data_IF_512673695768
#
_entry.id   IF_512673695768
#
_cell.length_a   1.000
_cell.length_b   1.000
_cell.length_c   1.000
_cell.angle_alpha   90.00
_cell.angle_beta   90.00
_cell.angle_gamma   90.00
#
_symmetry.space_group_name_H-M   'P 1'
#
loop_
_entity.id
_entity.type
_entity.pdbx_description
1 polymer ?
#
# COMPACT_ATOMS: atom_id res chain seq x y z
N UNK A 1 -17.26 15.39 94.86
CA UNK A 1 -16.77 15.23 96.66
C UNK A 1 -15.39 16.20 96.42
N UNK A 2 -15.08 16.46 98.01
CA UNK A 2 -13.44 16.91 97.85
C UNK A 2 -12.18 15.88 98.55
N UNK A 3 -11.60 16.08 97.41
CA UNK A 3 -10.16 15.33 98.06
C UNK A 3 -9.53 15.60 99.81
N UNK A 4 -9.60 14.66 100.42
CA UNK A 4 -9.13 15.50 102.09
C UNK A 4 -7.50 15.67 102.17
N UNK A 5 -7.09 15.28 100.73
CA UNK A 5 -5.43 15.20 100.69
C UNK A 5 -4.86 16.51 100.54
N UNK A 6 -5.63 17.26 99.16
CA UNK A 6 -5.41 18.05 98.61
C UNK A 6 -6.50 19.24 99.03
N UNK A 7 -7.84 18.68 98.81
CA UNK A 7 -8.53 20.01 98.93
C UNK A 7 -9.38 19.93 97.35
N UNK A 8 -8.99 19.54 96.53
CA UNK A 8 -9.49 19.63 95.22
C UNK A 8 -10.63 18.50 94.37
N UNK A 9 -11.71 19.10 93.79
CA UNK A 9 -12.78 18.72 93.67
C UNK A 9 -12.89 17.85 92.59
N UNK A 10 -13.75 16.23 93.01
CA UNK A 10 -13.74 15.22 92.82
C UNK A 10 -15.00 14.65 92.32
N UNK A 11 -15.15 14.27 90.96
CA UNK A 11 -16.69 13.47 90.50
C UNK A 11 -16.21 12.22 91.47
N UNK A 12 -18.35 11.67 90.98
CA UNK A 12 -18.42 10.50 91.89
C UNK A 12 -17.59 8.68 91.35
N UNK A 13 -17.85 9.24 90.13
CA UNK A 13 -16.90 7.71 88.96
C UNK A 13 -14.97 7.65 89.16
N UNK A 14 -14.52 7.83 90.00
CA UNK A 14 -13.40 7.86 89.81
C UNK A 14 -12.85 7.18 91.42
N UNK A 15 -12.09 6.56 91.94
CA UNK A 15 -11.54 5.21 92.65
C UNK A 15 -10.35 6.15 93.29
N UNK A 16 -9.83 7.16 92.79
CA UNK A 16 -8.84 8.10 93.41
C UNK A 16 -8.94 9.44 92.60
N UNK A 17 -8.23 10.54 93.81
CA UNK A 17 -8.18 11.64 93.12
C UNK A 17 -7.14 11.82 92.10
N UNK A 18 -7.77 13.01 90.73
CA UNK A 18 -6.73 12.49 89.50
C UNK A 18 -5.58 13.99 89.96
N UNK A 19 -5.88 14.48 90.53
CA UNK A 19 -4.60 15.48 91.17
C UNK A 19 -2.95 15.38 92.08
N UNK A 20 -3.79 14.63 92.98
CA UNK A 20 -2.81 13.79 93.69
C UNK A 20 -2.27 11.97 93.89
N UNK A 21 -3.31 11.51 93.44
CA UNK A 21 -2.91 10.03 93.10
C UNK A 21 -3.78 9.17 94.83
N UNK A 22 -4.14 9.98 95.17
CA UNK A 22 -4.84 9.58 96.96
C UNK A 22 -5.94 8.81 96.13
N UNK A 23 -6.35 7.70 97.00
CA UNK A 23 -7.07 6.73 96.27
C UNK A 23 -8.87 6.84 97.74
N UNK A 24 -9.36 7.18 96.84
CA UNK A 24 -10.50 7.54 97.25
C UNK A 24 -11.50 6.38 98.16
N UNK A 25 -11.26 6.30 99.19
CA UNK A 25 -12.05 5.49 99.91
C UNK A 25 -13.60 5.88 100.28
N UNK A 26 -14.26 5.24 99.31
CA UNK A 26 -15.88 5.46 99.16
C UNK A 26 -16.55 4.86 100.22
N UNK A 27 -16.65 4.95 101.46
CA UNK A 27 -17.44 4.76 102.80
C UNK A 27 -18.93 3.81 102.18
N UNK A 28 -18.82 2.46 102.67
CA UNK A 28 -19.92 1.85 101.56
C UNK A 28 -21.26 2.25 102.09
N UNK A 29 -22.03 2.70 101.57
CA UNK A 29 -24.07 2.49 101.00
C UNK A 29 -24.15 2.25 102.59
N UNK A 30 -25.26 3.71 102.38
CA UNK A 30 -25.83 3.97 103.32
C UNK A 30 -27.29 2.65 103.10
N UNK A 31 -27.29 2.14 104.10
CA UNK A 31 -28.19 1.17 104.46
C UNK A 31 -29.76 2.01 104.47
N UNK A 32 -31.35 2.07 104.76
CA UNK A 32 -31.93 2.68 105.17
C UNK A 32 -32.62 1.82 106.40
N UNK A 33 -32.30 0.82 106.46
CA UNK A 33 -32.75 -0.14 107.23
C UNK A 33 -31.91 0.21 108.93
N UNK A 34 -30.91 0.72 108.76
CA UNK A 34 -30.24 1.66 109.89
C UNK A 34 -30.93 3.11 110.20
N UNK A 35 -31.62 3.56 109.72
CA UNK A 35 -32.46 4.40 109.78
C UNK A 35 -34.19 3.50 110.61
N UNK A 36 -34.66 2.85 109.97
CA UNK A 36 -35.55 1.93 110.42
C UNK A 36 -35.37 1.48 112.05
N UNK A 37 -34.31 1.05 111.93
CA UNK A 37 -33.62 0.65 113.29
C UNK A 37 -33.23 1.72 114.72
N UNK A 38 -32.67 3.17 113.74
CA UNK A 38 -32.54 4.21 114.81
C UNK A 38 -34.06 4.82 115.30
N UNK A 39 -34.86 4.70 114.27
CA UNK A 39 -36.41 5.47 114.51
C UNK A 39 -37.51 4.54 115.53
N UNK A 40 -37.40 3.30 115.64
CA UNK A 40 -37.99 2.47 116.67
C UNK A 40 -37.49 2.12 117.97
N UNK A 41 -36.20 2.56 118.02
CA UNK A 41 -35.53 2.72 119.35
C UNK A 41 -35.79 3.47 120.09
N UNK A 42 -36.24 4.36 119.14
CA UNK A 42 -37.23 6.03 120.25
C UNK A 42 -38.51 5.91 120.36
N UNK A 43 -38.94 4.77 120.01
CA UNK A 43 -40.59 4.63 120.53
C UNK A 43 -40.88 4.07 121.56
N UNK A 44 -39.67 2.82 121.93
CA UNK A 44 -39.82 1.56 122.99
C UNK A 44 -39.50 1.77 124.40
N UNK A 45 -39.32 3.34 124.39
CA UNK A 45 -38.98 3.74 125.75
C UNK A 45 -39.94 4.79 126.23
N UNK A 46 -41.45 3.86 126.63
CA UNK A 46 -42.65 3.96 127.59
C UNK A 46 -43.26 3.00 127.25
N UNK A 47 -43.88 2.50 127.88
CA UNK A 47 -44.49 1.62 129.08
C UNK A 47 -45.63 1.33 128.56
N UNK A 48 -45.98 -0.10 127.72
CA UNK A 48 -47.32 -0.61 127.86
C UNK A 48 -46.80 -1.50 127.03
N UNK A 49 -47.61 -2.79 127.88
CA UNK A 49 -47.53 -4.28 127.70
C UNK A 49 -47.91 -4.62 126.36
N UNK A 50 -47.44 -4.69 125.20
CA UNK A 50 -47.82 -5.04 123.68
C UNK A 50 -47.92 -6.79 123.69
N UNK A 51 -49.73 -7.34 123.47
CA UNK A 51 -49.19 -9.03 123.41
C UNK A 51 -48.25 -9.58 122.79
N UNK A 52 -47.37 -10.70 122.68
CA UNK A 52 -47.01 -11.45 122.07
C UNK A 52 -47.75 -11.94 120.55
N UNK A 53 -48.96 -11.64 120.55
CA UNK A 53 -49.95 -12.06 119.40
C UNK A 53 -49.58 -11.16 118.07
N UNK A 54 -49.59 -10.00 118.57
CA UNK A 54 -49.43 -8.69 117.62
C UNK A 54 -48.08 -8.63 117.33
N UNK A 55 -47.16 -8.88 117.54
CA UNK A 55 -45.23 -8.93 116.84
C UNK A 55 -45.43 -10.43 115.78
N UNK A 56 -46.01 -11.56 116.39
CA UNK A 56 -46.17 -12.97 115.54
C UNK A 56 -46.97 -12.77 114.31
N UNK A 57 -47.92 -11.63 114.41
CA UNK A 57 -48.96 -11.12 113.11
C UNK A 57 -47.95 -10.35 112.45
N UNK A 58 -47.39 -9.19 113.08
CA UNK A 58 -46.10 -8.51 112.53
C UNK A 58 -45.09 -9.40 111.63
N UNK A 59 -44.81 -10.69 112.07
CA UNK A 59 -43.39 -11.35 111.29
C UNK A 59 -44.10 -12.06 110.23
N UNK A 60 -45.42 -12.17 110.37
CA UNK A 60 -46.01 -13.16 109.32
C UNK A 60 -46.52 -12.17 108.01
N UNK A 61 -46.75 -10.63 108.57
CA UNK A 61 -47.76 -9.62 107.44
C UNK A 61 -45.84 -9.64 106.50
N UNK A 62 -45.30 -9.18 107.25
CA UNK A 62 -44.01 -8.73 106.60
C UNK A 62 -42.75 -10.14 106.01
N UNK A 63 -42.67 -11.38 106.28
CA UNK A 63 -42.58 -12.64 105.59
C UNK A 63 -43.50 -12.44 104.34
N UNK A 64 -44.62 -12.49 104.02
CA UNK A 64 -45.78 -12.79 102.69
C UNK A 64 -44.92 -11.23 102.39
N UNK A 65 -45.21 -9.89 102.86
CA UNK A 65 -44.72 -8.84 102.10
C UNK A 65 -43.76 -9.50 101.00
N UNK A 66 -42.14 -10.33 101.82
CA UNK A 66 -40.90 -10.45 100.98
C UNK A 66 -41.06 -11.74 100.38
N UNK A 67 -41.83 -12.48 100.57
CA UNK A 67 -42.40 -13.60 99.83
C UNK A 67 -42.92 -12.80 98.07
N UNK A 68 -43.60 -12.09 98.95
CA UNK A 68 -44.68 -11.36 97.86
C UNK A 68 -43.46 -10.62 96.11
N UNK A 69 -42.77 -10.06 97.18
CA UNK A 69 -41.88 -9.15 96.67
C UNK A 69 -40.82 -9.89 95.57
N UNK A 70 -40.38 -11.06 96.69
CA UNK A 70 -39.76 -12.01 95.84
C UNK A 70 -40.13 -13.01 95.16
N UNK A 71 -41.76 -13.50 94.99
CA UNK A 71 -42.65 -13.50 93.23
C UNK A 71 -42.51 -12.30 92.67
N UNK A 72 -42.84 -11.27 92.67
CA UNK A 72 -42.86 -10.48 91.85
C UNK A 72 -41.44 -10.13 90.87
N UNK A 73 -40.16 -9.93 92.60
CA UNK A 73 -38.92 -10.17 90.76
C UNK A 73 -38.43 -10.98 90.54
N UNK A 74 -39.15 -12.12 90.68
CA UNK A 74 -38.68 -13.74 89.96
C UNK A 74 -39.72 -13.01 88.88
N UNK A 75 -40.84 -12.84 88.52
CA UNK A 75 -42.05 -12.29 87.71
C UNK A 75 -41.32 -11.48 86.81
N UNK A 76 -40.72 -10.21 87.20
CA UNK A 76 -40.09 -9.23 86.39
C UNK A 76 -38.45 -9.89 85.85
N UNK A 77 -38.06 -10.63 86.33
CA UNK A 77 -36.90 -11.75 85.97
C UNK A 77 -37.22 -12.08 84.45
N UNK A 78 -38.45 -13.19 84.68
CA UNK A 78 -38.65 -14.16 84.02
C UNK A 78 -39.21 -12.99 82.55
N UNK A 79 -40.07 -12.25 82.86
CA UNK A 79 -40.35 -11.49 81.57
C UNK A 79 -39.64 -11.22 80.76
N UNK A 80 -38.43 -10.46 81.72
CA UNK A 80 -37.41 -9.23 80.95
C UNK A 80 -36.68 -10.57 80.29
N UNK A 81 -36.48 -11.90 80.81
CA UNK A 81 -35.58 -13.00 79.99
C UNK A 81 -36.50 -13.42 79.16
N UNK A 82 -37.50 -13.41 78.97
CA UNK A 82 -38.52 -14.01 77.88
C UNK A 82 -38.15 -12.98 76.75
N UNK A 83 -38.42 -11.77 77.25
CA UNK A 83 -38.37 -10.45 75.95
C UNK A 83 -36.98 -10.48 75.35
N UNK A 84 -36.16 -10.53 75.94
CA UNK A 84 -34.58 -11.27 75.68
C UNK A 84 -34.62 -12.29 74.66
N UNK A 85 -34.83 -13.16 74.76
CA UNK A 85 -35.12 -14.30 74.00
C UNK A 85 -35.84 -14.40 73.08
N UNK A 86 -36.92 -13.66 72.83
CA UNK A 86 -37.48 -12.65 71.73
C UNK A 86 -37.15 -12.21 70.53
N UNK A 87 -36.66 -11.04 71.48
CA UNK A 87 -35.33 -9.75 70.93
C UNK A 87 -34.34 -10.65 69.83
N UNK A 88 -34.00 -12.06 70.46
CA UNK A 88 -32.18 -12.90 69.92
C UNK A 88 -32.78 -13.60 68.94
N UNK A 89 -33.96 -14.12 69.09
CA UNK A 89 -34.93 -14.81 68.39
C UNK A 89 -35.11 -13.50 66.90
N UNK A 90 -35.92 -12.86 66.84
CA UNK A 90 -36.14 -11.98 65.75
C UNK A 90 -34.91 -11.37 65.15
N UNK A 91 -33.77 -11.01 65.93
CA UNK A 91 -32.59 -10.64 65.60
C UNK A 91 -32.12 -11.86 64.60
N UNK A 92 -32.02 -13.12 65.00
CA UNK A 92 -31.55 -13.96 64.32
C UNK A 92 -32.24 -14.75 63.08
N UNK A 93 -33.80 -14.58 63.03
CA UNK A 93 -34.84 -14.64 61.79
C UNK A 93 -34.31 -13.15 61.15
N UNK A 94 -33.97 -12.10 61.30
CA UNK A 94 -33.86 -11.19 60.72
C UNK A 94 -31.94 -11.18 60.11
N UNK A 95 -31.11 -12.28 60.65
CA UNK A 95 -29.77 -12.35 60.38
C UNK A 95 -29.47 -13.48 59.54
N UNK A 96 -30.81 -14.41 59.50
CA UNK A 96 -31.18 -15.54 58.36
C UNK A 96 -31.62 -14.96 57.15
N UNK A 97 -32.73 -14.22 57.15
CA UNK A 97 -33.21 -13.28 56.22
C UNK A 97 -32.00 -12.82 55.39
N UNK A 98 -31.29 -11.73 55.87
CA UNK A 98 -30.00 -11.09 55.16
C UNK A 98 -29.18 -12.24 54.59
N UNK A 99 -28.73 -13.13 55.28
CA UNK A 99 -27.61 -14.10 54.96
C UNK A 99 -28.87 -14.83 53.72
N UNK A 100 -30.09 -15.18 53.29
CA UNK A 100 -30.67 -15.84 52.04
C UNK A 100 -30.42 -14.82 51.28
N UNK A 101 -30.92 -13.52 51.42
CA UNK A 101 -30.71 -12.25 50.13
C UNK A 101 -29.44 -12.56 50.11
N UNK A 102 -28.71 -12.26 51.03
CA UNK A 102 -27.20 -11.97 50.23
C UNK A 102 -26.74 -13.39 49.09
N UNK A 103 -26.88 -14.22 49.76
CA UNK A 103 -27.01 -15.71 48.81
C UNK A 103 -27.36 -15.83 47.23
N UNK A 104 -28.46 -15.13 47.64
CA UNK A 104 -29.53 -14.96 46.22
C UNK A 104 -28.93 -13.66 45.79
N UNK A 105 -28.18 -12.95 46.01
CA UNK A 105 -27.82 -11.65 45.01
C UNK A 105 -26.68 -12.29 44.56
N UNK A 106 -26.33 -13.22 45.47
CA UNK A 106 -24.48 -13.96 44.61
C UNK A 106 -24.56 -14.91 44.03
N UNK A 107 -25.83 -15.54 44.42
CA UNK A 107 -26.04 -16.59 42.91
C UNK A 107 -26.64 -15.74 41.44
N UNK A 108 -27.42 -14.73 41.70
CA UNK A 108 -27.57 -13.76 40.45
C UNK A 108 -26.54 -13.33 40.14
N UNK A 109 -25.58 -12.71 40.74
CA UNK A 109 -24.86 -11.81 39.97
C UNK A 109 -24.05 -12.65 39.87
N UNK A 110 -23.62 -14.10 40.07
CA UNK A 110 -22.64 -14.48 39.29
C UNK A 110 -23.61 -15.47 38.13
N UNK A 111 -24.96 -15.42 37.73
CA UNK A 111 -25.72 -16.13 37.30
C UNK A 111 -25.74 -14.78 35.97
N UNK A 112 -25.57 -13.58 36.62
CA UNK A 112 -25.57 -12.42 35.33
C UNK A 112 -24.43 -12.30 34.85
N UNK A 113 -23.23 -12.36 35.36
CA UNK A 113 -21.41 -12.45 35.37
C UNK A 113 -21.30 -13.56 33.91
N UNK A 114 -21.94 -14.88 34.48
CA UNK A 114 -21.95 -15.64 33.62
C UNK A 114 -22.59 -15.73 32.58
N UNK A 115 -23.55 -15.39 32.19
CA UNK A 115 -24.45 -14.53 31.31
C UNK A 115 -23.99 -13.31 30.53
N UNK A 116 -22.93 -12.03 30.53
CA UNK A 116 -22.58 -11.79 30.01
C UNK A 116 -21.24 -12.33 29.15
N UNK A 117 -20.82 -12.99 30.24
CA UNK A 117 -18.95 -14.32 30.09
C UNK A 117 -19.50 -14.27 28.08
N UNK A 118 -20.61 -15.34 28.97
CA UNK A 118 -21.48 -15.94 27.84
C UNK A 118 -21.36 -15.49 26.50
N UNK A 119 -22.27 -14.04 26.71
CA UNK A 119 -22.68 -13.56 25.21
C UNK A 119 -21.62 -12.47 24.92
N UNK A 120 -20.51 -12.09 25.63
CA UNK A 120 -19.42 -11.88 24.84
C UNK A 120 -18.79 -12.43 24.27
N UNK A 121 -18.86 -13.86 24.71
CA UNK A 121 -17.98 -15.07 23.88
C UNK A 121 -18.25 -15.35 22.71
N UNK A 122 -19.60 -15.16 22.48
CA UNK A 122 -20.63 -15.37 21.21
C UNK A 122 -20.64 -14.16 20.11
N UNK A 123 -20.52 -12.98 21.10
CA UNK A 123 -20.25 -12.18 20.11
C UNK A 123 -18.54 -11.71 19.59
N UNK A 124 -17.65 -12.40 20.05
CA UNK A 124 -16.74 -12.38 19.70
C UNK A 124 -16.39 -13.22 18.64
N UNK A 125 -17.29 -14.81 18.91
CA UNK A 125 -16.98 -15.77 17.98
C UNK A 125 -17.58 -15.26 16.24
N UNK A 126 -18.84 -15.05 16.51
CA UNK A 126 -19.57 -13.87 16.15
C UNK A 126 -18.89 -12.94 15.02
N UNK A 127 -17.87 -12.01 15.44
CA UNK A 127 -17.30 -11.09 15.00
C UNK A 127 -15.82 -11.66 14.08
N UNK A 128 -15.27 -12.54 14.75
CA UNK A 128 -13.98 -13.50 13.92
C UNK A 128 -14.75 -14.09 12.97
N UNK A 129 -16.11 -14.95 12.99
CA UNK A 129 -16.48 -15.49 12.01
C UNK A 129 -17.09 -14.60 10.66
N UNK A 130 -16.99 -13.50 11.29
CA UNK A 130 -18.20 -12.57 10.16
C UNK A 130 -16.28 -11.85 9.48
N UNK A 131 -15.45 -12.14 10.52
CA UNK A 131 -14.43 -11.44 9.37
C UNK A 131 -13.47 -12.14 8.78
N UNK A 132 -13.63 -13.36 9.18
CA UNK A 132 -13.01 -14.89 8.43
C UNK A 132 -13.85 -14.74 7.08
N UNK A 133 -15.20 -14.12 7.41
CA UNK A 133 -16.01 -14.35 5.74
C UNK A 133 -15.58 -12.92 4.99
N UNK A 134 -15.20 -12.17 5.87
CA UNK A 134 -15.16 -10.83 4.87
C UNK A 134 -14.24 -10.31 3.97
N UNK A 135 -14.03 -9.85 2.83
CA UNK A 135 -13.32 -9.63 2.12
C UNK A 135 -11.98 -9.54 2.24
N UNK A 136 -11.87 -8.21 3.25
CA UNK A 136 -10.48 -8.07 3.83
C UNK A 136 -9.88 -9.11 4.91
N UNK A 137 -10.59 -9.77 5.35
CA UNK A 137 -10.57 -11.44 5.61
C UNK A 137 -9.61 -12.48 5.06
N UNK A 138 -10.25 -12.31 4.14
CA UNK A 138 -9.96 -13.78 2.93
C UNK A 138 -8.52 -12.83 2.26
N UNK A 139 -8.42 -11.40 2.32
CA UNK A 139 -7.43 -10.87 2.11
C UNK A 139 -5.81 -11.61 2.46
N UNK A 140 -6.20 -11.13 3.65
CA UNK A 140 -4.80 -11.16 4.74
C UNK A 140 -5.07 -12.89 4.83
N UNK A 141 -5.87 -13.41 4.69
CA UNK A 141 -5.35 -15.28 4.73
C UNK A 141 -4.81 -15.67 3.54
N UNK A 142 -5.44 -15.28 2.29
CA UNK A 142 -4.67 -15.39 1.27
C UNK A 142 -3.36 -15.17 1.28
N UNK A 143 -2.55 -13.77 1.95
CA UNK A 143 -1.58 -13.75 1.44
C UNK A 143 -0.52 -14.72 2.74
N UNK A 144 -1.29 -14.88 4.10
CA UNK A 144 -0.55 -15.66 5.02
C UNK A 144 -0.55 -17.25 3.91
N UNK A 145 -1.42 -17.82 3.30
CA UNK A 145 -0.99 -18.60 2.71
C UNK A 145 -0.01 -18.83 1.91
N UNK A 146 0.20 -17.74 1.01
CA UNK A 146 1.03 -17.60 -0.10
C UNK A 146 2.28 -17.70 0.04
N UNK A 147 2.64 -17.18 1.71
CA UNK A 147 3.88 -16.55 2.72
C UNK A 147 4.51 -18.41 2.91
N UNK A 148 3.14 -19.03 3.29
CA UNK A 148 3.56 -20.66 3.57
C UNK A 148 3.40 -21.01 2.07
N UNK A 149 3.60 -21.03 0.76
CA UNK A 149 3.91 -21.69 0.04
C UNK A 149 2.86 -22.15 -0.44
N UNK A 150 1.70 -22.23 0.30
CA UNK A 150 0.65 -22.91 0.00
C UNK A 150 -0.12 -22.31 -1.17
N UNK A 151 0.56 -22.51 -2.55
CA UNK A 151 -0.26 -21.58 -3.82
C UNK A 151 -1.69 -21.96 -3.97
N UNK A 152 -1.91 -23.36 -4.02
CA UNK A 152 -3.21 -23.28 -4.64
C UNK A 152 -4.48 -23.32 -3.40
N UNK A 153 -4.07 -23.22 -2.21
CA UNK A 153 -4.89 -22.66 -0.88
C UNK A 153 -5.03 -21.18 -1.09
N UNK A 154 -3.83 -19.99 -1.15
CA UNK A 154 -3.67 -18.76 -1.86
C UNK A 154 -5.11 -18.65 -2.75
N UNK A 155 -4.52 -18.83 -3.86
CA UNK A 155 -5.40 -18.56 -5.19
C UNK A 155 -6.86 -18.63 -4.72
N UNK A 156 -7.17 -20.14 -4.32
CA UNK A 156 -8.89 -20.21 -4.16
C UNK A 156 -9.03 -19.30 -3.17
N UNK A 157 -8.45 -18.44 -2.10
CA UNK A 157 -8.91 -17.76 -1.03
C UNK A 157 -8.93 -16.57 -1.55
N UNK A 158 -8.26 -16.22 -2.97
CA UNK A 158 -8.21 -14.47 -3.53
C UNK A 158 -8.82 -14.90 -4.91
N UNK A 159 -9.35 -15.78 -5.08
CA UNK A 159 -10.57 -16.42 -5.68
C UNK A 159 -12.09 -15.98 -5.24
N UNK A 160 -12.14 -16.64 -4.15
CA UNK A 160 -13.03 -16.54 -3.40
C UNK A 160 -13.23 -14.84 -2.82
N UNK A 161 -12.48 -14.15 -3.03
CA UNK A 161 -12.36 -12.18 -2.50
C UNK A 161 -13.10 -11.90 -4.06
N UNK A 162 -12.51 -12.19 -4.88
CA UNK A 162 -12.77 -11.58 -6.21
C UNK A 162 -13.73 -11.92 -6.39
N UNK A 163 -14.47 -13.10 -6.33
CA UNK A 163 -16.16 -13.16 -6.16
C UNK A 163 -17.23 -12.63 -5.46
N UNK A 164 -16.20 -11.96 -4.10
CA UNK A 164 -17.17 -11.00 -3.53
C UNK A 164 -17.30 -9.62 -3.94
N UNK A 165 -16.33 -9.07 -4.44
CA UNK A 165 -15.90 -7.81 -4.76
C UNK A 165 -14.87 -7.37 -6.08
N UNK A 166 -15.55 -8.05 -7.52
CA UNK A 166 -14.76 -8.16 -8.67
C UNK A 166 -13.90 -6.53 -9.57
N UNK A 167 -14.77 -5.63 -8.38
CA UNK A 167 -14.13 -4.45 -9.24
C UNK A 167 -12.33 -4.14 -8.62
N UNK A 168 -12.34 -4.93 -7.01
CA UNK A 168 -11.28 -4.30 -6.26
C UNK A 168 -9.76 -5.31 -6.85
N UNK A 169 -9.05 -4.47 -6.66
CA UNK A 169 -7.64 -4.84 -7.28
C UNK A 169 -6.83 -5.23 -6.18
N UNK A 170 -6.87 -5.20 -5.43
CA UNK A 170 -5.78 -5.72 -4.15
C UNK A 170 -6.14 -7.76 -4.02
N UNK A 171 -7.26 -8.28 -4.65
CA UNK A 171 -7.62 -9.46 -4.69
C UNK A 171 -6.66 -9.43 -5.90
N UNK A 172 -6.80 -9.14 -7.03
CA UNK A 172 -5.88 -9.45 -8.15
C UNK A 172 -4.60 -9.37 -7.91
N UNK A 173 -4.05 -8.16 -7.26
CA UNK A 173 -2.74 -8.42 -6.96
C UNK A 173 -2.24 -9.76 -5.91
N UNK A 174 -3.17 -9.63 -5.71
CA UNK A 174 -2.92 -11.06 -4.85
C UNK A 174 -2.62 -12.47 -5.16
N UNK A 175 -3.46 -12.62 -6.38
CA UNK A 175 -3.51 -13.89 -7.51
C UNK A 175 -1.74 -13.61 -8.06
N UNK A 176 -1.98 -12.49 -8.73
CA UNK A 176 -0.33 -12.48 -9.24
C UNK A 176 0.57 -12.50 -8.74
N UNK A 177 0.54 -11.60 -7.51
CA UNK A 177 2.09 -12.61 -6.67
C UNK A 177 1.85 -13.28 -6.29
N UNK A 178 1.19 -14.34 -6.21
CA UNK A 178 1.02 -15.89 -6.21
C UNK A 178 1.25 -16.14 -7.27
N UNK A 179 1.32 -16.03 -8.40
CA UNK A 179 1.53 -16.49 -9.90
C UNK A 179 2.93 -16.24 -10.36
N UNK A 180 3.25 -14.83 -10.09
CA UNK A 180 4.74 -14.47 -9.61
C UNK A 180 5.84 -15.31 -8.54
N UNK A 181 5.57 -15.26 -7.61
CA UNK A 181 5.96 -16.70 -6.73
C UNK A 181 6.13 -18.16 -7.16
N UNK A 182 5.33 -18.13 -8.29
CA UNK A 182 4.92 -20.01 -9.14
C UNK A 182 6.56 -19.47 -10.03
N UNK A 183 6.88 -18.20 -10.78
CA UNK A 183 7.76 -17.94 -11.89
C UNK A 183 7.19 -17.79 -12.96
N UNK A 184 5.82 -17.82 -13.33
CA UNK A 184 4.58 -17.82 -14.06
C UNK A 184 4.05 -16.39 -14.14
N UNK A 185 4.79 -15.28 -14.86
CA UNK A 185 4.46 -14.02 -15.55
C UNK A 185 2.89 -13.69 -16.33
N UNK A 186 3.27 -14.98 -17.12
CA UNK A 186 2.15 -14.78 -18.32
C UNK A 186 0.74 -14.79 -17.38
N UNK A 187 0.57 -16.07 -16.08
CA UNK A 187 -0.60 -16.05 -15.63
C UNK A 187 -0.76 -15.13 -14.96
N UNK A 188 -0.09 -14.25 -14.04
CA UNK A 188 -0.14 -13.61 -13.27
C UNK A 188 -0.78 -11.98 -14.13
N UNK A 189 0.02 -11.85 -14.95
CA UNK A 189 -0.40 -10.54 -16.51
C UNK A 189 -2.25 -10.78 -16.73
N UNK A 190 -2.19 -12.40 -17.00
CA UNK A 190 -3.64 -12.34 -17.74
C UNK A 190 -5.02 -12.04 -16.76
N UNK A 191 -4.15 -12.68 -15.26
CA UNK A 191 -5.23 -11.91 -14.05
C UNK A 191 -5.98 -10.48 -13.72
N UNK A 192 -4.97 -9.51 -14.11
CA UNK A 192 -5.05 -8.43 -14.46
C UNK A 192 -5.88 -7.77 -16.07
N UNK A 193 -5.53 -8.81 -16.74
CA UNK A 193 -6.20 -8.65 -17.81
C UNK A 193 -7.71 -8.63 -17.55
N UNK A 194 -7.99 -9.64 -17.32
CA UNK A 194 -9.12 -10.42 -16.62
C UNK A 194 -10.10 -9.42 -15.86
N UNK A 195 -9.59 -8.85 -15.08
CA UNK A 195 -10.33 -7.84 -14.11
C UNK A 195 -10.54 -6.64 -14.76
N UNK A 196 -9.67 -5.89 -15.83
CA UNK A 196 -9.57 -5.04 -16.43
C UNK A 196 -10.81 -5.32 -17.42
N UNK A 197 -10.85 -6.05 -18.27
CA UNK A 197 -12.17 -6.34 -18.80
C UNK A 197 -13.48 -6.29 -18.55
N UNK A 198 -13.69 -7.23 -17.50
CA UNK A 198 -14.50 -7.43 -16.46
C UNK A 198 -15.22 -5.95 -15.87
N UNK A 199 -13.68 -4.82 -15.94
CA UNK A 199 -14.31 -4.22 -15.09
C UNK A 199 -13.31 -2.66 -15.44
N UNK A 200 -13.67 -2.16 -16.75
CA UNK A 200 -12.49 -1.56 -17.43
C UNK A 200 -12.94 0.23 -16.59
N UNK A 201 -13.69 0.70 -15.99
CA UNK A 201 -13.52 2.09 -15.41
C UNK A 201 -12.83 1.78 -14.07
N UNK A 202 -12.36 0.91 -13.39
CA UNK A 202 -11.71 0.75 -11.93
C UNK A 202 -10.34 1.42 -12.42
N UNK A 203 -10.05 2.36 -12.04
CA UNK A 203 -8.90 2.72 -12.35
C UNK A 203 -7.41 2.11 -10.99
N UNK A 204 -8.02 1.52 -10.11
CA UNK A 204 -7.21 0.28 -8.92
C UNK A 204 -6.89 -0.44 -9.62
N UNK A 205 -7.37 -1.26 -10.82
CA UNK A 205 -7.04 -2.37 -11.41
C UNK A 205 -6.09 -2.00 -12.45
N UNK A 206 -5.76 -0.60 -12.98
CA UNK A 206 -4.44 0.07 -14.31
C UNK A 206 -4.02 0.08 -12.97
N UNK A 207 -3.65 0.47 -11.89
CA UNK A 207 -2.77 0.94 -11.00
C UNK A 207 -2.12 0.34 -11.04
N UNK A 208 -3.09 -1.52 -10.05
CA UNK A 208 -2.00 -2.53 -9.73
C UNK A 208 -1.20 -3.10 -10.85
N UNK A 209 -1.76 -2.91 -11.99
CA UNK A 209 -1.15 -3.45 -13.44
C UNK A 209 -0.03 -2.99 -13.53
N UNK A 210 -0.01 -1.47 -13.36
CA UNK A 210 1.25 -0.58 -14.19
C UNK A 210 2.52 -1.10 -12.63
N UNK A 211 2.16 -1.31 -11.60
CA UNK A 211 2.56 -1.33 -10.12
C UNK A 211 3.68 -3.18 -10.60
N UNK A 212 2.42 -3.57 -10.82
CA UNK A 212 2.84 -4.90 -11.09
C UNK A 212 4.22 -4.88 -12.27
N UNK A 213 3.88 -4.22 -13.53
CA UNK A 213 5.13 -4.44 -14.71
C UNK A 213 6.08 -3.56 -13.94
N UNK A 214 6.00 -2.54 -13.11
CA UNK A 214 7.00 -1.87 -12.51
C UNK A 214 8.51 -2.55 -11.99
N UNK A 215 7.40 -3.54 -11.00
CA UNK A 215 7.93 -4.66 -10.25
C UNK A 215 8.57 -5.69 -10.55
N UNK A 216 8.19 -6.16 -12.13
CA UNK A 216 8.74 -7.03 -12.81
C UNK A 216 9.57 -6.34 -14.10
N UNK A 217 9.92 -5.61 -14.31
CA UNK A 217 11.07 -4.80 -15.02
C UNK A 217 9.96 -4.91 -16.50
N UNK A 218 9.14 -4.86 -16.57
CA UNK A 218 8.07 -4.56 -17.85
C UNK A 218 7.48 -3.56 -18.47
N UNK A 219 8.11 -2.34 -17.97
CA UNK A 219 7.63 -1.20 -18.23
C UNK A 219 7.36 -0.68 -19.38
N UNK A 220 7.96 -1.60 -20.68
CA UNK A 220 7.39 -1.36 -21.94
C UNK A 220 5.71 -2.04 -22.31
N UNK A 221 5.27 -2.76 -21.30
CA UNK A 221 3.97 -3.16 -21.08
C UNK A 221 2.80 -1.95 -20.69
N UNK A 222 3.14 -1.13 -20.35
CA UNK A 222 2.69 -0.23 -19.30
C UNK A 222 1.77 1.18 -20.36
N UNK A 223 2.86 1.54 -21.60
CA UNK A 223 2.25 2.67 -22.88
C UNK A 223 1.39 1.32 -23.75
N UNK A 224 1.36 -0.06 -23.70
CA UNK A 224 0.42 -0.65 -24.16
C UNK A 224 -0.37 -0.75 -23.53
N UNK A 225 -0.63 -0.78 -22.20
CA UNK A 225 -2.06 -1.21 -21.60
C UNK A 225 -2.46 0.33 -21.73
N UNK A 226 -2.22 1.64 -21.93
CA UNK A 226 -2.48 2.66 -21.62
C UNK A 226 -2.94 3.12 -23.13
N UNK A 227 -2.25 2.83 -24.04
CA UNK A 227 -3.08 2.46 -25.63
C UNK A 227 -4.46 2.00 -25.66
N UNK A 228 -4.67 0.87 -25.11
CA UNK A 228 -5.90 -0.08 -25.35
C UNK A 228 -6.79 0.13 -24.47
N UNK A 229 -6.50 1.19 -23.49
CA UNK A 229 -7.79 1.59 -22.57
C UNK A 229 -8.56 2.66 -23.12
N UNK A 230 -9.94 2.02 -23.17
CA UNK A 230 -10.83 3.20 -24.14
C UNK A 230 -11.44 4.15 -22.98
N UNK A 231 -11.12 3.95 -21.89
CA UNK A 231 -11.92 4.75 -20.29
C UNK A 231 -11.13 6.39 -20.31
N UNK A 232 -11.44 7.39 -20.88
CA UNK A 232 -10.99 8.79 -20.49
C UNK A 232 -10.93 9.15 -19.01
N UNK A 233 -11.94 8.55 -18.50
CA UNK A 233 -11.50 8.85 -17.22
C UNK A 233 -10.18 8.50 -16.05
N UNK A 234 -9.92 6.87 -16.77
CA UNK A 234 -8.90 5.72 -16.12
C UNK A 234 -7.86 6.61 -16.95
N UNK A 235 -7.72 7.17 -18.09
CA UNK A 235 -6.32 7.72 -18.42
C UNK A 235 -6.31 9.08 -17.96
N UNK A 236 -7.41 9.63 -17.69
CA UNK A 236 -7.19 11.24 -16.95
C UNK A 236 -6.43 10.79 -15.29
N UNK A 237 -6.90 10.02 -14.92
CA UNK A 237 -6.20 9.41 -14.01
C UNK A 237 -4.92 9.24 -13.84
N UNK A 238 -4.38 8.41 -14.67
CA UNK A 238 -2.95 7.58 -15.03
C UNK A 238 -2.22 8.73 -15.51
N UNK A 239 -3.05 9.91 -15.98
CA UNK A 239 -1.73 10.80 -16.59
C UNK A 239 -0.25 11.13 -16.84
N UNK A 240 0.34 10.52 -15.31
CA UNK A 240 1.58 10.94 -14.56
C UNK A 240 2.52 9.34 -15.53
N UNK A 241 1.57 8.14 -15.82
CA UNK A 241 2.04 7.26 -16.34
C UNK A 241 2.51 7.20 -18.22
N UNK A 242 1.07 8.31 -18.84
CA UNK A 242 1.39 8.66 -20.25
C UNK A 242 2.68 9.21 -20.76
N UNK A 243 2.96 8.61 -21.77
CA UNK A 243 4.68 9.43 -22.38
C UNK A 243 4.08 9.18 -24.13
N UNK A 244 4.09 10.52 -24.71
CA UNK A 244 3.88 10.74 -26.28
C UNK A 244 4.92 10.36 -26.74
N UNK A 245 4.95 9.29 -27.98
CA UNK A 245 6.35 8.71 -28.99
C UNK A 245 6.86 10.41 -29.43
N UNK A 246 8.24 10.18 -29.85
CA UNK A 246 8.89 11.54 -30.27
C UNK A 246 8.64 11.68 -31.16
N UNK A 247 8.46 12.59 -31.70
CA UNK A 247 7.94 13.48 -33.06
C UNK A 247 9.13 13.84 -33.58
N UNK A 248 9.58 12.81 -35.18
CA UNK A 248 10.37 13.13 -35.93
C UNK A 248 9.74 14.29 -37.01
N UNK A 249 11.12 14.66 -37.06
CA UNK A 249 11.30 16.20 -38.15
C UNK A 249 10.83 16.15 -39.44
N UNK A 250 11.22 14.28 -40.07
CA UNK A 250 10.97 14.39 -41.38
C UNK A 250 9.81 13.25 -41.24
N UNK A 251 9.13 13.61 -42.69
CA UNK A 251 8.39 12.67 -43.28
C UNK A 251 8.69 11.69 -43.92
N UNK A 252 8.27 10.10 -44.07
CA UNK A 252 8.78 8.95 -44.92
C UNK A 252 8.46 8.95 -45.75
N UNK A 253 9.42 9.39 -46.90
CA UNK A 253 9.90 10.10 -48.32
C UNK A 253 10.75 9.68 -48.68
N UNK A 254 11.27 9.51 -50.07
CA UNK A 254 12.23 9.70 -50.65
C UNK A 254 12.95 11.15 -50.55
N UNK A 255 14.05 11.09 -50.50
CA UNK A 255 14.79 12.31 -50.60
C UNK A 255 16.33 12.10 -51.46
N UNK A 256 16.63 13.46 -52.20
CA UNK A 256 17.74 13.29 -53.35
C UNK A 256 19.06 14.04 -52.40
N UNK A 257 18.81 14.13 -51.44
CA UNK A 257 20.10 14.85 -50.61
C UNK A 257 20.34 14.28 -49.09
N UNK A 258 21.47 14.01 -48.48
CA UNK A 258 21.53 13.28 -46.93
C UNK A 258 20.96 14.11 -46.44
N UNK A 259 19.67 13.90 -45.27
CA UNK A 259 19.41 14.13 -44.22
C UNK A 259 19.35 14.69 -42.93
N UNK A 260 19.06 15.48 -42.49
CA UNK A 260 19.61 15.26 -40.76
C UNK A 260 17.85 14.91 -39.86
N UNK A 261 17.90 14.14 -39.42
CA UNK A 261 16.94 13.42 -38.93
C UNK A 261 16.71 14.65 -36.91
N UNK A 262 15.64 14.95 -36.82
CA UNK A 262 15.79 15.35 -35.42
C UNK A 262 14.29 14.87 -34.48
N UNK A 263 14.70 14.90 -33.38
CA UNK A 263 13.45 13.92 -32.71
C UNK A 263 13.42 14.95 -31.64
N UNK A 264 11.82 15.18 -31.01
CA UNK A 264 11.78 15.64 -30.01
C UNK A 264 10.98 15.23 -28.90
N UNK A 265 10.67 15.42 -27.83
CA UNK A 265 9.46 15.01 -27.22
C UNK A 265 9.49 15.87 -25.70
N UNK A 266 8.54 15.64 -25.26
CA UNK A 266 7.92 16.38 -23.95
C UNK A 266 8.89 15.65 -22.57
N UNK A 267 9.01 14.34 -22.80
CA UNK A 267 9.31 13.72 -21.75
C UNK A 267 10.96 13.95 -21.28
N UNK A 268 11.76 12.82 -20.66
CA UNK A 268 13.22 13.51 -19.95
C UNK A 268 14.08 12.94 -21.22
N UNK A 269 14.07 12.05 -21.82
CA UNK A 269 15.30 11.64 -22.69
C UNK A 269 14.28 10.50 -23.77
N UNK A 270 15.35 10.49 -24.87
CA UNK A 270 15.09 9.96 -26.12
C UNK A 270 15.65 8.73 -26.14
N UNK A 271 15.60 7.44 -26.62
CA UNK A 271 16.41 6.91 -27.02
C UNK A 271 15.53 5.85 -28.57
N UNK A 272 16.76 5.71 -29.35
CA UNK A 272 16.78 5.41 -30.72
C UNK A 272 17.69 4.35 -31.51
N UNK A 273 17.15 4.02 -32.41
CA UNK A 273 18.50 2.89 -32.87
C UNK A 273 17.90 2.99 -34.05
N UNK A 274 19.18 2.95 -35.28
CA UNK A 274 19.36 2.54 -36.88
C UNK A 274 19.27 1.40 -37.47
N UNK A 275 19.54 0.39 -36.72
CA UNK A 275 19.67 -1.07 -37.00
C UNK A 275 18.21 -1.87 -37.20
N UNK A 276 17.38 -1.39 -36.90
CA UNK A 276 15.89 -1.97 -37.03
C UNK A 276 15.85 -2.79 -35.64
N UNK A 277 16.34 -2.51 -34.68
CA UNK A 277 16.46 -3.30 -33.49
C UNK A 277 15.15 -2.48 -32.70
N UNK A 278 14.52 -3.12 -31.78
CA UNK A 278 13.98 -2.23 -30.91
C UNK A 278 14.64 -1.41 -30.01
N UNK A 279 13.94 -0.07 -29.62
CA UNK A 279 15.02 0.67 -28.82
C UNK A 279 14.70 0.72 -27.34
N UNK A 280 15.41 0.39 -26.68
CA UNK A 280 15.53 0.82 -25.19
C UNK A 280 16.12 1.17 -24.18
N UNK A 281 16.07 1.71 -23.02
CA UNK A 281 16.60 2.61 -22.33
C UNK A 281 18.18 1.89 -22.57
N UNK A 282 18.69 1.50 -23.16
CA UNK A 282 20.12 0.49 -22.79
C UNK A 282 20.38 1.26 -24.81
N UNK A 283 19.61 1.69 -25.58
CA UNK A 283 19.78 2.03 -26.68
C UNK A 283 20.82 3.61 -26.67
N UNK A 284 21.06 4.02 -28.03
CA UNK A 284 21.08 5.60 -28.09
C UNK A 284 20.74 6.35 -28.03
N UNK A 285 21.10 6.80 -27.25
CA UNK A 285 21.01 7.98 -26.09
C UNK A 285 20.34 9.21 -27.48
N UNK A 286 19.55 9.79 -27.76
CA UNK A 286 19.79 11.03 -28.51
C UNK A 286 20.03 12.43 -28.01
N UNK A 287 21.09 12.87 -28.43
CA UNK A 287 21.73 14.39 -28.18
C UNK A 287 21.95 15.05 -29.33
N UNK A 288 22.13 14.73 -29.99
CA UNK A 288 22.16 15.31 -31.48
C UNK A 288 21.16 14.95 -32.99
N UNK A 289 21.29 15.48 -33.80
CA UNK A 289 20.39 14.95 -35.53
C UNK A 289 21.40 14.13 -35.85
N UNK A 290 20.07 13.04 -36.34
CA UNK A 290 20.73 11.95 -36.81
C UNK A 290 20.94 11.72 -38.41
N UNK A 291 22.17 11.63 -39.08
CA UNK A 291 22.56 11.43 -40.24
C UNK A 291 21.63 10.39 -41.15
N UNK A 292 20.99 10.82 -42.23
CA UNK A 292 20.24 9.95 -43.03
C UNK A 292 21.06 9.67 -43.86
N UNK A 293 22.37 9.24 -44.70
CA UNK A 293 22.73 9.11 -45.51
C UNK A 293 22.12 8.22 -47.02
N UNK A 294 22.77 8.47 -48.31
CA UNK A 294 22.48 7.62 -49.16
C UNK A 294 22.15 5.89 -49.07
N UNK A 295 21.16 5.29 -49.53
CA UNK A 295 20.54 4.29 -49.21
C UNK A 295 19.28 4.42 -48.20
N UNK A 296 18.74 3.14 -47.69
CA UNK A 296 17.72 3.06 -47.00
C UNK A 296 18.04 2.84 -45.39
N UNK A 297 17.48 4.31 -44.57
CA UNK A 297 17.59 4.03 -43.19
C UNK A 297 16.10 3.89 -41.94
N UNK A 298 15.88 3.02 -41.50
CA UNK A 298 14.96 2.61 -40.35
C UNK A 298 15.50 3.23 -39.34
N UNK A 299 14.47 4.26 -38.70
CA UNK A 299 14.98 5.07 -37.14
C UNK A 299 13.67 4.47 -36.71
N UNK A 300 14.05 3.77 -35.62
CA UNK A 300 12.90 3.65 -33.99
C UNK A 300 13.28 4.26 -33.14
N UNK A 301 12.76 4.81 -32.52
CA UNK A 301 12.31 5.98 -31.03
C UNK A 301 11.96 5.41 -29.72
N UNK A 302 11.51 6.14 -28.90
CA UNK A 302 10.96 5.65 -27.51
C UNK A 302 11.45 6.83 -26.79
N UNK A 303 10.40 7.64 -26.50
CA UNK A 303 10.61 8.96 -25.36
C UNK A 303 10.63 8.37 -23.73
N UNK A 304 11.08 8.83 -22.67
CA UNK A 304 11.37 8.12 -21.50
C UNK A 304 11.21 9.12 -20.37
N UNK A 305 9.87 9.17 -19.45
CA UNK A 305 9.50 10.04 -18.68
C UNK A 305 10.79 9.92 -17.40
N UNK A 306 10.74 10.84 -16.19
CA UNK A 306 11.39 10.93 -15.06
C UNK A 306 10.62 9.55 -14.38
N UNK A 307 9.93 8.76 -14.39
CA UNK A 307 9.66 7.33 -13.90
C UNK A 307 10.48 6.22 -14.49
N UNK A 308 11.26 5.92 -15.58
CA UNK A 308 11.73 5.44 -15.98
C UNK A 308 10.75 4.98 -17.19
N UNK A 309 9.65 4.64 -17.79
CA UNK A 309 8.55 4.44 -18.04
C UNK A 309 9.16 5.43 -19.64
N UNK A 310 8.62 4.27 -20.79
CA UNK A 310 8.70 4.69 -21.86
C UNK A 310 7.40 4.88 -22.70
N UNK A 311 7.84 5.62 -23.85
CA UNK A 311 6.94 5.29 -24.97
C UNK A 311 5.96 4.28 -25.81
N UNK A 312 4.95 4.41 -26.45
CA UNK A 312 5.31 3.44 -28.08
C UNK A 312 6.45 3.30 -28.40
N UNK A 313 6.60 2.73 -29.41
CA UNK A 313 8.08 2.86 -30.25
C UNK A 313 7.66 3.54 -31.57
N UNK A 314 7.79 4.90 -32.23
CA UNK A 314 7.76 5.24 -33.20
C UNK A 314 9.03 5.02 -34.52
N UNK A 315 8.27 4.35 -35.44
CA UNK A 315 9.49 4.08 -36.53
C UNK A 315 8.85 4.71 -37.54
N UNK A 316 9.94 5.59 -38.54
CA UNK A 316 9.92 5.57 -40.14
C UNK A 316 11.39 5.10 -40.48
N UNK A 317 11.24 5.11 -41.91
CA UNK A 317 11.73 4.57 -42.82
C UNK A 317 12.28 5.86 -43.88
N UNK A 318 13.74 5.74 -44.22
CA UNK A 318 14.13 6.78 -45.22
C UNK A 318 15.21 6.36 -46.14
N UNK A 319 15.02 6.73 -47.31
CA UNK A 319 15.06 6.67 -48.56
C UNK A 319 16.17 8.28 -49.23
N UNK A 320 17.05 7.94 -49.17
CA UNK A 320 18.24 8.97 -49.94
C UNK A 320 18.73 8.50 -51.02
N UNK A 321 18.36 9.07 -52.14
CA UNK A 321 19.09 8.34 -53.62
C UNK A 321 19.57 9.65 -54.05
N UNK A 322 20.88 9.55 -53.93
CA UNK A 322 21.23 11.58 -54.65
C UNK A 322 21.23 11.39 -56.14
N UNK A 323 21.17 12.12 -57.12
CA UNK A 323 20.87 12.65 -58.69
C UNK A 323 22.28 12.50 -58.57
N UNK A 324 22.44 11.41 -59.63
CA UNK A 324 22.98 11.66 -60.86
C UNK A 324 23.28 12.45 -61.97
N UNK A 325 24.48 12.78 -62.32
CA UNK A 325 24.79 13.46 -63.61
C UNK A 325 24.04 12.55 -64.84
N UNK A 326 23.68 13.25 -65.86
CA UNK A 326 23.17 12.44 -67.23
C UNK A 326 24.28 11.99 -68.11
N UNK A 327 24.12 11.37 -68.80
CA UNK A 327 25.35 10.53 -69.57
C UNK A 327 26.37 11.90 -70.20
N UNK A 328 27.59 11.85 -70.39
CA UNK A 328 28.56 12.37 -70.43
C UNK A 328 28.27 13.25 -72.17
N UNK A 329 28.51 14.92 -72.22
CA UNK A 329 28.34 15.24 -73.88
C UNK A 329 29.53 15.25 -74.76
N UNK A 330 29.66 14.10 -75.60
CA UNK A 330 30.66 14.01 -76.42
C UNK A 330 30.40 14.78 -77.72
N UNK A 331 31.61 15.57 -77.75
CA UNK A 331 31.41 15.75 -79.11
C UNK A 331 32.67 15.54 -80.52
N UNK A 332 32.72 15.38 -81.51
CA UNK A 332 31.97 15.22 -82.20
C UNK A 332 30.87 14.54 -82.47
N UNK A 333 29.51 14.84 -82.86
CA UNK A 333 28.75 13.96 -83.20
C UNK A 333 29.08 12.24 -83.88
N UNK A 334 28.07 11.36 -84.00
CA UNK A 334 28.57 10.08 -85.04
C UNK A 334 28.74 10.49 -86.29
N UNK A 335 29.72 10.49 -87.06
CA UNK A 335 29.74 10.43 -88.31
C UNK A 335 31.42 10.39 -88.93
N UNK A 336 31.37 10.56 -90.48
CA UNK A 336 32.20 10.51 -91.14
C UNK A 336 33.46 11.82 -91.08
N UNK A 337 34.46 11.60 -91.25
CA UNK A 337 35.80 12.90 -90.65
C UNK A 337 36.90 12.58 -91.85
N UNK A 338 37.38 13.19 -92.37
CA UNK A 338 38.53 13.59 -93.35
C UNK A 338 39.28 13.71 -93.00
N UNK A 339 39.31 14.69 -91.96
CA UNK A 339 40.49 15.73 -90.93
C UNK A 339 40.55 15.49 -89.48
N UNK A 340 42.24 15.75 -89.37
CA UNK A 340 41.96 15.74 -87.88
C UNK A 340 41.09 16.14 -87.27
N UNK A 341 40.48 15.42 -86.41
CA UNK A 341 39.23 15.91 -85.42
C UNK A 341 39.87 15.27 -84.05
N UNK A 342 39.48 16.56 -83.02
CA UNK A 342 39.44 15.94 -81.48
C UNK A 342 38.29 15.27 -81.34
N UNK A 343 38.06 14.64 -80.18
CA UNK A 343 37.10 14.01 -79.43
C UNK A 343 37.32 14.70 -77.77
N UNK A 344 35.91 15.71 -77.47
CA UNK A 344 36.22 15.86 -76.27
C UNK A 344 34.96 16.02 -75.77
N UNK A 345 34.60 15.57 -73.97
CA UNK A 345 33.97 15.45 -73.36
C UNK A 345 33.90 15.95 -72.41
N UNK A 346 32.05 16.84 -72.43
CA UNK A 346 32.22 17.89 -71.12
C UNK A 346 32.11 17.27 -69.65
N UNK A 347 33.16 17.34 -68.84
CA UNK A 347 33.33 16.73 -67.91
C UNK A 347 32.52 17.98 -66.47
N UNK A 348 31.59 17.64 -66.00
CA UNK A 348 30.93 18.86 -64.53
C UNK A 348 31.76 18.84 -63.91
N UNK A 349 31.93 19.71 -62.86
CA UNK A 349 32.70 19.79 -61.78
C UNK A 349 32.38 18.37 -60.54
N UNK A 350 33.10 17.95 -59.89
CA UNK A 350 33.25 16.82 -59.23
C UNK A 350 33.08 15.62 -59.95
N UNK A 351 32.91 15.22 -61.45
CA UNK A 351 33.34 14.14 -61.94
C UNK A 351 34.63 13.89 -62.77
N UNK A 352 34.56 12.97 -63.12
CA UNK A 352 35.95 12.03 -63.74
C UNK A 352 35.21 11.38 -64.99
N UNK A 353 35.45 12.19 -66.08
CA UNK A 353 35.20 10.80 -67.39
C UNK A 353 35.96 9.81 -67.62
N UNK A 354 35.60 8.63 -68.33
CA UNK A 354 36.00 7.25 -68.72
C UNK A 354 35.56 7.16 -70.11
N UNK A 355 36.26 6.62 -70.70
CA UNK A 355 36.63 6.18 -72.46
C UNK A 355 36.64 5.00 -72.82
N UNK A 356 36.42 4.55 -73.70
CA UNK A 356 36.85 3.31 -74.79
C UNK A 356 36.58 3.71 -75.68
N UNK A 357 37.58 3.14 -76.53
CA UNK A 357 37.74 2.56 -78.13
C UNK A 357 36.45 1.71 -78.93
N UNK A 358 36.38 0.90 -78.50
CA UNK A 358 35.96 -0.45 -78.27
C UNK A 358 34.29 -0.89 -78.32
N UNK A 359 33.87 -0.04 -77.73
CA UNK A 359 32.57 0.33 -77.51
C UNK A 359 31.81 -0.57 -76.39
N UNK A 360 33.01 -0.53 -75.55
CA UNK A 360 32.46 -1.17 -74.07
C UNK A 360 32.49 -0.28 -73.00
N UNK A 361 31.49 -0.61 -71.99
CA UNK A 361 31.05 0.14 -70.72
C UNK A 361 31.99 0.89 -70.27
N UNK A 362 32.84 2.25 -70.27
CA UNK A 362 34.41 2.67 -69.86
C UNK A 362 33.73 1.95 -67.91
N UNK A 363 35.19 1.78 -67.13
CA UNK A 363 34.85 2.19 -65.81
C UNK A 363 36.12 1.93 -65.44
N UNK A 364 36.74 2.70 -63.70
CA UNK A 364 37.98 2.73 -63.42
C UNK A 364 38.55 1.40 -63.36
N UNK A 365 38.43 0.15 -63.33
CA UNK A 365 39.08 -1.09 -63.66
C UNK A 365 38.94 -1.57 -64.55
N UNK A 366 38.45 -1.35 -65.49
CA UNK A 366 38.84 -2.00 -66.61
C UNK A 366 40.37 -1.70 -67.94
N UNK A 367 41.14 -2.71 -68.02
CA UNK A 367 42.03 -2.75 -69.09
C UNK A 367 42.09 -1.44 -70.22
N UNK A 368 40.83 -1.74 -71.03
CA UNK A 368 40.73 -1.03 -72.26
C UNK A 368 39.89 0.48 -71.63
N UNK A 369 39.68 0.58 -70.41
CA UNK A 369 39.32 2.09 -70.05
C UNK A 369 40.27 3.19 -69.91
N UNK A 370 40.41 4.38 -70.45
CA UNK A 370 40.74 5.55 -70.10
C UNK A 370 40.53 6.57 -69.40
N UNK A 371 41.18 7.43 -68.91
CA UNK A 371 40.44 8.65 -67.96
C UNK A 371 40.98 9.36 -68.90
N UNK A 372 39.86 10.50 -69.06
CA UNK A 372 39.88 11.55 -69.92
C UNK A 372 40.32 12.99 -69.02
N UNK A 373 41.51 13.37 -69.34
CA UNK A 373 42.45 14.88 -68.92
C UNK A 373 42.38 15.55 -69.67
N UNK A 374 42.67 15.24 -71.02
CA UNK A 374 42.50 16.48 -72.23
C UNK A 374 41.47 15.77 -73.41
N UNK A 375 41.36 17.27 -74.66
CA UNK A 375 40.86 16.35 -76.15
C UNK A 375 41.57 15.34 -76.36
N UNK A 376 40.82 14.37 -77.29
CA UNK A 376 41.32 13.04 -77.70
C UNK A 376 41.86 12.92 -78.71
N UNK A 377 42.55 12.57 -79.71
CA UNK A 377 42.68 12.43 -80.95
C UNK A 377 41.93 11.46 -81.72
N UNK A 378 40.67 11.81 -82.49
CA UNK A 378 40.18 10.44 -83.50
C UNK A 378 41.31 9.28 -83.61
N UNK A 379 40.62 8.05 -83.46
CA UNK A 379 41.73 7.41 -84.71
C UNK A 379 41.32 7.04 -85.72
N UNK A 380 42.14 6.91 -87.01
CA UNK A 380 41.85 6.18 -87.67
C UNK A 380 41.02 5.39 -88.22
N UNK A 381 40.33 5.20 -89.00
CA UNK A 381 38.98 4.05 -89.44
C UNK A 381 38.33 3.83 -88.19
N UNK A 382 37.41 2.57 -88.09
CA UNK A 382 35.87 2.84 -87.33
C UNK A 382 36.57 2.53 -86.02
N UNK A 383 35.56 3.59 -85.71
CA UNK A 383 35.97 3.49 -84.15
C UNK A 383 34.52 3.38 -82.86
N UNK A 384 33.95 2.63 -82.46
CA UNK A 384 33.19 2.81 -81.47
C UNK A 384 33.15 3.32 -79.96
N UNK A 385 33.25 4.62 -80.18
CA UNK A 385 33.88 4.96 -78.77
C UNK A 385 32.29 4.91 -77.70
N UNK A 386 33.10 5.11 -76.66
CA UNK A 386 31.91 4.95 -75.52
C UNK A 386 32.59 5.75 -74.32
N UNK A 387 31.71 6.76 -73.61
CA UNK A 387 32.09 7.83 -72.42
C UNK A 387 31.28 7.59 -71.13
N UNK A 388 31.48 7.31 -70.16
CA UNK A 388 30.71 7.45 -68.94
C UNK A 388 31.60 8.91 -67.78
N UNK A 389 30.55 9.18 -67.29
CA UNK A 389 30.97 9.90 -65.87
C UNK A 389 31.29 9.27 -64.62
N UNK A 390 32.01 9.13 -63.60
CA UNK A 390 32.17 8.87 -62.53
C UNK A 390 32.17 9.82 -61.43
N UNK A 391 31.52 9.75 -60.16
CA UNK A 391 31.11 10.47 -59.37
C UNK A 391 32.83 10.14 -58.56
N UNK A 392 33.14 11.23 -57.64
CA UNK A 392 33.81 10.98 -56.24
C UNK A 392 33.50 9.24 -55.31
N UNK A 393 32.03 8.98 -55.33
CA UNK A 393 31.19 7.68 -54.25
C UNK A 393 31.62 6.65 -55.38
N UNK A 394 32.23 6.71 -56.76
CA UNK A 394 32.42 5.53 -57.86
C UNK A 394 31.09 5.24 -58.18
N UNK A 395 29.87 6.07 -58.49
CA UNK A 395 28.88 6.15 -59.21
C UNK A 395 29.00 6.61 -60.48
N UNK A 396 28.26 5.57 -61.20
CA UNK A 396 28.43 5.36 -63.03
C UNK A 396 27.36 6.63 -63.82
N UNK A 397 27.16 7.50 -64.48
CA UNK A 397 26.46 7.66 -65.60
C UNK A 397 26.00 6.79 -66.33
N UNK A 398 25.13 7.09 -66.79
CA UNK A 398 24.55 6.24 -68.84
C UNK A 398 25.61 6.72 -69.42
N UNK A 399 25.72 5.53 -70.25
CA UNK A 399 26.99 5.64 -71.32
C UNK A 399 26.68 6.11 -72.07
N UNK A 400 27.47 7.57 -73.04
CA UNK A 400 27.27 7.86 -74.57
C UNK A 400 27.98 7.34 -75.24
N UNK A 401 27.28 6.63 -75.83
CA UNK A 401 28.45 5.95 -77.56
C UNK A 401 28.48 6.85 -78.48
N UNK A 402 29.20 6.86 -79.52
CA UNK A 402 29.48 7.55 -80.75
C UNK A 402 29.98 6.74 -81.68
N UNK A 403 29.93 6.91 -82.81
CA UNK A 403 30.36 5.80 -84.29
C UNK A 403 31.40 6.91 -85.11
N UNK A 404 32.60 6.63 -85.32
CA UNK A 404 33.64 7.20 -86.06
C UNK A 404 34.16 6.70 -87.00
N UNK A 405 34.34 7.36 -88.26
CA UNK A 405 35.48 6.91 -89.24
C UNK A 405 35.66 7.92 -89.77
N UNK A 406 37.38 7.74 -89.55
CA UNK A 406 38.08 8.91 -89.95
C UNK A 406 38.83 8.11 -91.05
N UNK A 407 39.20 8.74 -91.93
CA UNK A 407 39.78 8.14 -93.31
C UNK A 407 40.65 9.42 -93.84
N UNK A 408 41.81 9.17 -93.68
CA UNK A 408 42.88 10.44 -94.34
C UNK A 408 43.22 10.21 -95.89
N UNK A 409 42.34 11.47 -96.94
CA UNK A 409 42.47 11.02 -98.19
C UNK A 409 44.14 11.78 -98.66
N UNK A 410 44.40 10.67 -99.12
CA UNK A 410 46.05 11.01 -99.33
C UNK A 410 45.87 11.49 -100.97
N UNK A 411 46.11 12.93 -101.28
CA UNK A 411 46.10 13.25 -102.70
C UNK A 411 47.26 12.97 -103.05
#
# INVERSE_FOLDING_TARGET
MKCAKCGAEITYDLGYCPYCGAEVRIVPDYNPLDDMLAEQVRGAIDGGETSENELERYRQAVQEKLRLQKQEEQQKRESVQRRSQIEAEEEARRKKRLARRREVRRKKRRLLIGMTVTSVGLLTLLSVGIYRSSYSGKIKKGYALAKEQKYDLAIRTFEKAVEKKPARAEAYAGLAAVYNAQEDLDRAEMVFWDAIEANPTSVELYEEMIDFYIATDQETQIPILLDDCEEESVLTALKSYQVKAPKFSLDESKYDEVQELTLTSKAKEIYYTTDGSEPTTESTKYEKPISIPEGTTTVKAIAVNKKGIPSLTEEKTYTVELPLEDAPTVTPTTGQYYEYTLIEIDVPEGYEAYYTFNGETPSKDSEDSYEYTEPIEMPEGNTLFSAVLIDKNGRASAVTKRNYTLTYSYE
#
